data_IF_214480308127
#
_entry.id   IF_214480308127
#
_cell.length_a   1.000
_cell.length_b   1.000
_cell.length_c   1.000
_cell.angle_alpha   90.00
_cell.angle_beta   90.00
_cell.angle_gamma   90.00
#
_symmetry.space_group_name_H-M   'P 1'
#
loop_
_entity.id
_entity.type
_entity.pdbx_description
1 polymer ?
#
# COMPACT_ATOMS: atom_id res chain seq x y z
N UNK A 1 30.65 -8.95 42.03
CA UNK A 1 29.89 -7.93 41.46
C UNK A 1 30.80 -7.23 40.40
N UNK A 2 30.68 -8.11 39.33
CA UNK A 2 30.89 -7.90 37.84
C UNK A 2 30.04 -7.77 36.70
N UNK A 3 30.02 -6.55 36.58
CA UNK A 3 29.16 -5.68 35.46
C UNK A 3 29.76 -6.18 33.90
N UNK A 4 29.38 -7.27 33.15
CA UNK A 4 29.56 -7.39 32.00
C UNK A 4 29.28 -6.00 30.69
N UNK A 5 30.24 -5.32 30.47
CA UNK A 5 29.40 -4.41 29.02
C UNK A 5 29.44 -5.01 28.03
N UNK A 6 28.50 -5.65 27.52
CA UNK A 6 28.06 -5.76 26.71
C UNK A 6 28.33 -5.18 25.31
N UNK A 7 29.45 -5.21 24.41
CA UNK A 7 29.59 -4.03 23.63
C UNK A 7 28.92 -4.56 21.88
N UNK A 8 27.70 -4.08 22.05
CA UNK A 8 26.95 -3.95 20.68
C UNK A 8 28.18 -3.79 19.67
N UNK A 9 28.69 -4.29 18.86
CA UNK A 9 28.94 -4.13 17.60
C UNK A 9 28.01 -3.72 16.52
N UNK A 10 27.92 -2.44 16.51
CA UNK A 10 27.61 -2.71 14.89
C UNK A 10 28.52 -3.16 13.71
N UNK A 11 27.67 -4.03 13.06
CA UNK A 11 28.05 -4.69 11.63
C UNK A 11 27.99 -3.98 10.73
N UNK A 12 28.84 -3.42 10.05
CA UNK A 12 28.36 -2.50 9.11
C UNK A 12 28.33 -3.47 7.92
N UNK A 13 27.25 -2.58 7.33
CA UNK A 13 26.63 -3.61 5.61
C UNK A 13 27.74 -3.73 4.85
N UNK A 14 28.42 -4.56 4.25
CA UNK A 14 29.44 -5.10 3.52
C UNK A 14 29.18 -4.97 1.71
N UNK A 15 28.64 -3.62 1.44
CA UNK A 15 28.72 -3.94 0.23
C UNK A 15 29.47 -4.46 -1.18
N UNK A 16 28.85 -4.92 -1.84
CA UNK A 16 29.86 -5.48 -2.89
C UNK A 16 30.81 -4.34 -3.93
N UNK A 17 31.57 -4.39 -4.62
CA UNK A 17 32.28 -2.96 -5.14
C UNK A 17 32.05 -3.13 -6.33
N UNK A 18 31.78 -2.09 -7.22
CA UNK A 18 30.93 -2.06 -8.49
C UNK A 18 32.05 -2.36 -9.89
N UNK A 19 32.69 -3.27 -10.33
CA UNK A 19 32.84 -4.17 -11.23
C UNK A 19 32.88 -4.23 -12.45
N UNK A 20 31.39 -3.17 -12.57
CA UNK A 20 30.88 -3.25 -14.00
C UNK A 20 29.58 -2.80 -14.00
N UNK A 21 28.87 -3.28 -15.22
CA UNK A 21 27.57 -3.47 -15.43
C UNK A 21 26.93 -4.27 -14.88
N UNK A 22 27.49 -5.94 -15.03
CA UNK A 22 26.59 -6.68 -14.11
C UNK A 22 28.00 -7.11 -13.10
N UNK A 23 27.16 -7.01 -11.67
CA UNK A 23 27.81 -7.80 -10.69
C UNK A 23 27.33 -9.11 -10.21
N UNK A 24 27.60 -10.28 -10.33
CA UNK A 24 27.17 -11.11 -10.08
C UNK A 24 28.14 -11.79 -8.88
N UNK A 25 27.83 -11.71 -7.23
CA UNK A 25 28.28 -12.29 -6.27
C UNK A 25 27.77 -13.09 -5.78
N UNK A 26 26.51 -13.30 -6.58
CA UNK A 26 25.36 -15.04 -6.07
C UNK A 26 25.99 -15.91 -6.67
N UNK A 27 26.52 -15.79 -7.94
CA UNK A 27 27.02 -16.79 -8.87
C UNK A 27 25.19 -17.52 -9.80
N UNK A 28 24.60 -16.81 -10.01
CA UNK A 28 23.42 -16.99 -10.82
C UNK A 28 23.14 -16.98 -12.01
N UNK A 29 24.14 -16.20 -12.52
CA UNK A 29 24.19 -15.71 -14.13
C UNK A 29 25.33 -16.67 -14.61
N UNK A 30 24.86 -17.13 -15.30
CA UNK A 30 26.33 -17.73 -16.56
C UNK A 30 27.31 -16.94 -17.09
N UNK A 31 28.74 -17.28 -17.95
CA UNK A 31 29.25 -16.24 -18.41
C UNK A 31 28.78 -15.92 -19.62
N UNK A 32 28.39 -16.45 -20.46
CA UNK A 32 27.80 -16.33 -21.49
C UNK A 32 26.79 -15.33 -21.81
N UNK A 33 25.44 -15.21 -20.27
CA UNK A 33 24.26 -14.81 -20.02
C UNK A 33 25.41 -12.91 -19.71
N UNK A 34 26.27 -12.96 -18.65
CA UNK A 34 26.75 -11.79 -18.28
C UNK A 34 27.51 -10.85 -19.07
N UNK A 35 28.07 -11.60 -20.33
CA UNK A 35 28.63 -10.80 -21.46
C UNK A 35 27.66 -10.21 -22.18
N UNK A 36 26.60 -11.54 -22.20
CA UNK A 36 25.31 -10.77 -23.07
C UNK A 36 24.52 -9.33 -22.57
N UNK A 37 24.10 -9.64 -21.34
CA UNK A 37 24.04 -8.58 -20.21
C UNK A 37 24.64 -7.55 -20.26
N UNK A 38 25.92 -7.30 -19.93
CA UNK A 38 26.77 -6.31 -20.19
C UNK A 38 26.55 -5.91 -21.56
N UNK A 39 27.11 -6.48 -22.92
CA UNK A 39 26.89 -5.68 -23.81
C UNK A 39 25.61 -4.77 -24.42
N UNK A 40 24.41 -5.34 -23.78
CA UNK A 40 23.15 -4.63 -23.86
C UNK A 40 23.28 -3.85 -23.03
N UNK A 41 23.45 -3.62 -22.13
CA UNK A 41 23.71 -2.34 -20.72
C UNK A 41 24.12 -0.94 -21.04
N UNK A 42 25.63 -1.81 -22.11
CA UNK A 42 26.45 -0.76 -22.52
C UNK A 42 25.84 -0.09 -23.97
N UNK A 43 25.27 -0.88 -24.58
CA UNK A 43 24.28 -0.05 -25.84
C UNK A 43 23.03 0.49 -25.21
N UNK A 44 22.55 0.21 -24.13
CA UNK A 44 21.61 1.09 -23.88
C UNK A 44 22.47 2.75 -23.08
N UNK A 45 23.57 2.39 -22.03
CA UNK A 45 24.22 3.82 -21.92
C UNK A 45 24.17 5.05 -23.24
N UNK A 46 25.04 3.98 -23.94
CA UNK A 46 25.75 4.75 -25.17
C UNK A 46 24.63 5.70 -25.79
N UNK A 47 23.69 4.66 -26.15
CA UNK A 47 22.35 5.55 -26.57
C UNK A 47 21.65 6.55 -26.09
N UNK A 48 21.35 6.34 -24.89
CA UNK A 48 20.55 7.14 -24.12
C UNK A 48 21.19 7.70 -22.60
N UNK A 49 22.12 7.76 -22.66
CA UNK A 49 23.02 8.15 -21.35
C UNK A 49 22.91 7.60 -20.19
N UNK A 50 21.60 6.78 -19.75
CA UNK A 50 20.74 6.28 -18.99
C UNK A 50 21.59 4.78 -18.32
N UNK A 51 22.34 4.85 -16.93
CA UNK A 51 23.14 4.01 -16.66
C UNK A 51 22.26 2.74 -15.54
N UNK A 52 22.36 1.68 -16.57
CA UNK A 52 21.52 0.52 -15.76
C UNK A 52 22.80 -0.52 -15.19
N UNK A 53 22.61 -0.78 -14.33
CA UNK A 53 23.12 -1.84 -13.47
C UNK A 53 22.44 -3.26 -13.14
N UNK A 54 23.07 -4.02 -13.58
CA UNK A 54 22.38 -5.38 -12.60
C UNK A 54 23.19 -5.93 -11.66
N UNK A 55 23.04 -6.22 -10.32
CA UNK A 55 23.28 -6.67 -9.10
C UNK A 55 22.63 -7.64 -8.57
N UNK A 56 23.39 -9.01 -8.06
CA UNK A 56 22.99 -10.41 -7.51
C UNK A 56 23.64 -10.26 -6.45
N UNK A 57 23.42 -10.53 -5.52
CA UNK A 57 24.05 -10.54 -3.73
C UNK A 57 23.44 -11.99 -3.47
N UNK A 58 24.78 -12.37 -2.27
CA UNK A 58 24.09 -13.49 -1.65
C UNK A 58 23.00 -13.39 -0.55
N UNK A 59 23.35 -11.89 0.29
CA UNK A 59 22.49 -11.98 1.49
C UNK A 59 22.48 -10.43 1.52
N UNK A 60 21.13 -10.36 2.61
CA UNK A 60 21.20 -8.98 2.68
C UNK A 60 21.01 -8.33 3.82
N UNK A 61 22.15 -9.52 4.56
CA UNK A 61 22.54 -9.27 5.92
C UNK A 61 22.10 -8.60 7.08
N UNK A 62 20.90 -9.19 6.84
CA UNK A 62 19.36 -9.05 7.71
C UNK A 62 18.96 -7.79 7.74
N UNK A 63 18.98 -6.57 6.86
CA UNK A 63 18.87 -5.45 6.17
C UNK A 63 17.13 -5.80 5.44
N UNK A 64 16.78 -4.68 4.95
CA UNK A 64 15.09 -4.87 3.95
C UNK A 64 16.44 -4.66 2.32
N UNK A 65 15.11 -5.25 1.86
CA UNK A 65 16.18 -5.26 -0.01
C UNK A 65 15.91 -3.41 -0.61
N UNK A 66 15.04 -2.84 0.17
CA UNK A 66 14.67 -1.48 0.02
C UNK A 66 16.32 -0.62 0.71
N UNK A 67 16.51 -0.74 1.88
CA UNK A 67 17.18 -0.06 2.41
C UNK A 67 18.91 -0.55 1.92
N UNK A 68 18.87 -2.00 1.78
CA UNK A 68 20.29 -2.48 1.15
C UNK A 68 20.05 -2.07 -0.50
N UNK A 69 19.14 -2.28 -1.33
CA UNK A 69 19.43 -1.64 -2.55
C UNK A 69 19.58 0.09 -2.66
N UNK A 70 18.95 0.93 -1.54
CA UNK A 70 19.31 2.16 -1.45
C UNK A 70 20.77 2.48 -1.18
N UNK A 71 21.24 1.92 -0.02
CA UNK A 71 22.60 1.83 0.34
C UNK A 71 23.61 1.32 -0.75
N UNK A 72 23.41 0.75 -1.99
CA UNK A 72 24.16 0.17 -2.61
C UNK A 72 24.04 0.85 -3.86
N UNK A 73 22.81 1.47 -4.30
CA UNK A 73 22.92 2.33 -5.29
C UNK A 73 23.61 3.62 -5.04
N UNK A 74 23.82 4.11 -3.37
CA UNK A 74 24.09 5.35 -3.11
C UNK A 74 25.53 5.03 -3.12
N UNK A 75 26.32 4.06 -2.32
CA UNK A 75 27.74 3.37 -2.20
C UNK A 75 27.96 3.91 -3.78
N UNK A 76 27.83 3.57 -5.11
CA UNK A 76 28.27 3.12 -6.38
C UNK A 76 27.81 4.50 -6.80
N UNK A 77 26.86 5.23 -6.63
CA UNK A 77 26.99 6.69 -7.21
C UNK A 77 26.44 6.55 -8.33
N UNK A 78 25.28 5.66 -8.61
CA UNK A 78 24.55 5.21 -9.82
C UNK A 78 23.62 6.74 -10.62
N UNK A 79 24.26 6.47 -12.08
CA UNK A 79 23.57 7.70 -12.67
C UNK A 79 24.67 9.05 -12.50
N UNK A 80 24.29 9.64 -13.82
CA UNK A 80 25.59 11.00 -13.60
C UNK A 80 24.87 12.21 -12.67
N UNK A 81 26.20 12.84 -12.29
CA UNK A 81 25.69 13.51 -10.87
C UNK A 81 24.77 14.78 -11.45
N UNK A 82 24.24 15.15 -12.55
CA UNK A 82 23.56 15.73 -12.82
C UNK A 82 22.53 15.57 -13.43
N UNK A 83 22.08 14.44 -14.18
CA UNK A 83 20.79 13.89 -14.37
C UNK A 83 20.12 12.87 -13.54
N UNK A 84 20.80 12.53 -12.66
CA UNK A 84 20.60 11.20 -11.35
C UNK A 84 19.82 9.99 -12.40
N UNK A 85 20.25 9.41 -13.77
CA UNK A 85 19.83 8.99 -14.50
C UNK A 85 20.40 7.34 -14.38
N UNK A 86 20.40 6.90 -13.02
CA UNK A 86 20.92 5.60 -12.86
C UNK A 86 19.77 4.72 -12.51
N UNK A 87 19.87 3.31 -13.07
CA UNK A 87 18.94 2.57 -12.47
C UNK A 87 19.88 1.43 -12.02
N UNK A 88 19.72 0.24 -10.66
CA UNK A 88 19.88 -0.88 -10.06
C UNK A 88 18.73 -1.77 -10.12
N UNK A 89 18.90 -2.88 -11.30
CA UNK A 89 18.43 -3.93 -10.57
C UNK A 89 19.13 -4.80 -9.55
N UNK A 90 18.50 -5.09 -9.02
CA UNK A 90 19.11 -6.02 -7.49
C UNK A 90 18.21 -7.27 -7.00
N UNK A 91 19.19 -8.08 -6.87
CA UNK A 91 18.64 -9.69 -6.91
C UNK A 91 19.31 -10.31 -6.05
N UNK A 92 18.61 -10.97 -4.61
CA UNK A 92 18.84 -11.46 -3.59
C UNK A 92 17.91 -12.87 -3.64
N UNK A 93 18.91 -14.07 -4.24
CA UNK A 93 18.01 -14.96 -4.40
C UNK A 93 17.88 -16.08 -3.20
N UNK A 94 18.65 -15.69 -1.76
CA UNK A 94 18.26 -16.23 -0.51
C UNK A 94 17.13 -16.11 -0.20
N UNK A 95 16.92 -14.07 -0.07
CA UNK A 95 15.85 -14.16 0.26
C UNK A 95 14.56 -14.18 -0.48
N UNK A 96 14.62 -14.22 -1.65
CA UNK A 96 13.61 -14.41 -3.25
C UNK A 96 13.00 -12.66 -3.16
N UNK A 97 14.30 -11.85 -2.95
CA UNK A 97 13.31 -10.52 -3.40
C UNK A 97 14.51 -10.24 -4.49
N UNK A 98 13.82 -9.05 -5.23
CA UNK A 98 14.49 -8.29 -6.22
C UNK A 98 13.61 -6.98 -6.09
N UNK A 99 14.94 -6.21 -6.20
CA UNK A 99 14.18 -4.71 -6.51
C UNK A 99 14.61 -3.97 -7.66
N UNK A 100 13.94 -2.90 -8.10
CA UNK A 100 14.10 -2.05 -9.08
C UNK A 100 14.39 -0.87 -8.25
N UNK A 101 15.77 -0.10 -8.05
CA UNK A 101 15.93 1.19 -7.20
C UNK A 101 16.31 2.00 -8.44
N UNK A 102 15.74 3.11 -8.67
CA UNK A 102 15.88 4.45 -9.65
C UNK A 102 16.63 5.56 -9.27
N UNK A 103 17.19 6.03 -10.23
CA UNK A 103 17.64 7.72 -9.98
C UNK A 103 16.71 8.32 -10.16
N UNK A 104 16.29 9.77 -9.72
CA UNK A 104 15.48 10.46 -9.18
C UNK A 104 14.94 11.37 -11.37
N UNK A 105 16.41 11.52 -11.73
CA UNK A 105 16.11 11.63 -12.87
C UNK A 105 15.28 10.75 -14.14
N UNK A 106 14.91 9.56 -13.61
CA UNK A 106 14.25 8.33 -14.32
C UNK A 106 12.81 7.79 -13.54
N UNK A 107 12.59 8.54 -12.39
CA UNK A 107 11.47 7.73 -11.68
C UNK A 107 10.08 8.72 -12.50
N UNK A 108 10.09 9.80 -13.47
CA UNK A 108 8.72 10.43 -13.86
C UNK A 108 8.77 8.96 -15.15
N UNK A 109 9.85 8.16 -15.62
CA UNK A 109 9.48 7.50 -17.03
C UNK A 109 9.15 5.80 -16.25
N UNK A 110 9.57 5.89 -15.17
CA UNK A 110 10.05 4.26 -14.21
C UNK A 110 9.81 4.33 -13.33
N UNK A 111 8.13 4.62 -13.05
CA UNK A 111 7.88 5.37 -11.29
C UNK A 111 8.43 3.23 -10.83
N UNK A 112 7.82 3.29 -9.02
CA UNK A 112 7.98 2.65 -8.21
C UNK A 112 6.61 1.44 -8.92
N UNK A 113 5.52 1.94 -9.22
CA UNK A 113 3.94 1.24 -9.96
C UNK A 113 4.99 0.28 -10.93
N UNK A 114 5.38 1.18 -12.04
CA UNK A 114 5.70 0.07 -12.70
C UNK A 114 7.01 -0.82 -12.72
N UNK A 115 7.96 -0.04 -11.63
CA UNK A 115 9.28 -1.18 -11.44
C UNK A 115 8.12 -2.31 -10.70
N UNK A 116 7.51 -2.21 -9.70
CA UNK A 116 7.01 -3.31 -9.35
C UNK A 116 5.61 -4.54 -10.25
N UNK A 117 5.44 -3.92 -11.59
CA UNK A 117 4.80 -4.59 -12.35
C UNK A 117 6.03 -5.35 -13.09
N UNK A 118 6.72 -4.45 -13.77
CA UNK A 118 7.78 -5.60 -14.60
C UNK A 118 8.45 -6.58 -13.54
N UNK A 119 8.61 -5.93 -12.02
CA UNK A 119 8.91 -7.54 -11.65
C UNK A 119 7.82 -8.68 -11.55
N UNK A 120 6.68 -8.15 -11.10
CA UNK A 120 5.89 -9.37 -10.79
C UNK A 120 4.91 -9.87 -12.52
N UNK A 121 5.40 -9.30 -13.39
CA UNK A 121 4.85 -9.79 -14.51
C UNK A 121 6.35 -10.59 -15.64
N UNK A 122 7.39 -9.91 -15.17
CA UNK A 122 8.71 -10.19 -16.54
C UNK A 122 9.47 -11.29 -15.50
N UNK A 123 9.83 -10.66 -14.69
CA UNK A 123 11.01 -11.41 -13.08
C UNK A 123 10.52 -12.73 -12.51
N UNK A 124 9.82 -12.14 -11.69
CA UNK A 124 8.79 -13.34 -11.16
C UNK A 124 8.28 -14.78 -11.38
N UNK A 125 7.78 -14.65 -12.54
CA UNK A 125 7.66 -16.18 -12.91
C UNK A 125 8.50 -17.04 -13.70
N UNK A 126 9.87 -16.36 -14.08
CA UNK A 126 10.75 -16.93 -14.62
C UNK A 126 11.68 -17.33 -13.17
N UNK A 127 11.83 -16.51 -12.24
CA UNK A 127 12.55 -17.32 -10.97
C UNK A 127 11.42 -18.18 -10.42
N UNK A 128 10.45 -18.07 -10.76
CA UNK A 128 9.75 -19.18 -9.82
C UNK A 128 9.74 -20.65 -10.77
N UNK A 129 9.89 -20.37 -12.13
CA UNK A 129 10.48 -22.10 -12.54
C UNK A 129 12.35 -22.19 -12.46
N UNK A 130 12.53 -21.47 -12.06
CA UNK A 130 14.02 -21.51 -11.73
C UNK A 130 15.10 -21.12 -12.57
N UNK A 131 14.92 -20.05 -13.57
CA UNK A 131 15.45 -19.29 -14.34
C UNK A 131 15.74 -17.63 -14.30
N UNK A 132 16.91 -17.78 -13.20
CA UNK A 132 17.29 -16.35 -13.25
C UNK A 132 17.71 -15.60 -13.96
N UNK A 133 18.60 -16.12 -14.85
CA UNK A 133 19.11 -15.44 -16.25
C UNK A 133 17.88 -14.91 -16.73
N UNK A 134 17.18 -15.88 -17.41
CA UNK A 134 16.33 -15.41 -18.20
C UNK A 134 15.20 -14.16 -17.45
N UNK A 135 15.28 -14.66 -16.09
CA UNK A 135 14.01 -13.74 -15.18
C UNK A 135 15.11 -11.53 -15.27
N UNK A 136 16.26 -12.31 -15.38
CA UNK A 136 17.03 -10.80 -15.42
C UNK A 136 17.25 -9.95 -16.37
N UNK A 137 17.16 -11.35 -17.55
CA UNK A 137 17.12 -10.51 -18.77
C UNK A 137 15.77 -10.06 -19.42
N UNK A 138 14.84 -10.60 -18.76
CA UNK A 138 13.53 -9.72 -19.15
C UNK A 138 13.29 -8.38 -18.53
N UNK A 139 13.89 -8.61 -16.90
CA UNK A 139 13.42 -7.53 -16.45
C UNK A 139 14.23 -6.38 -17.04
N UNK A 140 15.80 -6.57 -17.60
CA UNK A 140 16.39 -5.40 -18.00
C UNK A 140 15.53 -4.95 -19.24
N UNK A 141 14.90 -6.08 -20.46
CA UNK A 141 14.66 -5.40 -21.56
C UNK A 141 13.35 -4.54 -21.26
N UNK A 142 12.24 -5.34 -20.10
CA UNK A 142 11.35 -4.39 -19.91
C UNK A 142 11.77 -3.17 -19.06
N UNK A 143 12.84 -2.90 -18.43
CA UNK A 143 13.67 -1.53 -17.72
C UNK A 143 13.79 -0.72 -19.03
N UNK A 144 14.63 -1.37 -20.00
CA UNK A 144 14.84 -0.31 -21.40
C UNK A 144 14.11 -0.25 -21.87
N UNK A 145 13.28 -0.91 -22.35
CA UNK A 145 11.95 -0.85 -22.85
C UNK A 145 11.19 0.33 -22.61
N UNK A 146 10.93 0.39 -21.25
CA UNK A 146 10.12 1.68 -20.81
C UNK A 146 10.94 2.93 -20.75
N UNK A 147 12.15 2.83 -20.46
CA UNK A 147 13.25 3.99 -20.58
C UNK A 147 13.33 4.28 -21.95
N UNK A 148 12.78 3.48 -23.12
CA UNK A 148 12.78 4.16 -24.36
C UNK A 148 11.49 4.72 -24.90
N UNK A 149 10.35 4.57 -23.96
CA UNK A 149 8.93 5.23 -24.18
C UNK A 149 7.77 4.15 -24.56
N UNK A 150 8.36 2.84 -24.40
CA UNK A 150 7.20 1.91 -24.84
C UNK A 150 6.13 1.75 -23.61
N UNK A 151 4.43 1.79 -24.52
CA UNK A 151 3.75 1.83 -23.27
C UNK A 151 3.20 0.55 -22.66
N UNK A 152 3.76 -0.34 -23.27
CA UNK A 152 2.98 -1.59 -23.03
C UNK A 152 3.30 -1.75 -21.41
N UNK A 153 4.39 -1.48 -20.86
CA UNK A 153 4.53 -2.03 -19.50
C UNK A 153 3.42 -0.42 -18.54
N UNK A 154 3.33 0.30 -19.43
CA UNK A 154 2.41 1.59 -18.77
C UNK A 154 0.92 0.97 -18.32
N UNK A 155 0.64 0.47 -19.45
CA UNK A 155 -0.72 0.03 -19.71
C UNK A 155 -0.86 -1.30 -18.77
N UNK A 156 0.41 -2.03 -18.81
CA UNK A 156 -0.33 -3.42 -17.47
C UNK A 156 -0.12 -2.68 -16.33
N UNK A 157 0.82 -1.51 -16.16
CA UNK A 157 0.54 -1.06 -14.68
C UNK A 157 -1.13 -0.67 -14.13
N UNK A 158 -1.49 0.17 -15.46
CA UNK A 158 -2.82 0.97 -15.05
C UNK A 158 -3.35 -0.22 -15.06
N UNK A 159 -3.49 -0.94 -15.43
CA UNK A 159 -5.10 -2.42 -15.77
C UNK A 159 -4.12 -2.81 -14.17
N UNK A 160 -3.05 -3.44 -13.42
CA UNK A 160 -2.83 -4.09 -12.35
C UNK A 160 -3.07 -3.34 -11.65
N UNK A 161 -2.98 -1.91 -11.68
CA UNK A 161 -3.98 -1.21 -10.18
C UNK A 161 -5.53 -0.69 -10.39
N UNK A 162 -6.00 -1.10 -11.59
CA UNK A 162 -7.48 -1.15 -10.98
C UNK A 162 -8.02 -2.17 -10.83
N UNK A 163 -6.95 -3.81 -10.71
CA UNK A 163 -7.61 -5.01 -10.67
C UNK A 163 -6.76 -5.12 -9.39
N UNK A 164 -5.63 -4.54 -8.64
CA UNK A 164 -5.15 -4.42 -7.06
C UNK A 164 -6.14 -3.65 -6.10
N UNK A 165 -6.91 -2.76 -6.77
CA UNK A 165 -7.84 -1.76 -5.98
C UNK A 165 -9.21 -2.74 -5.78
N UNK A 166 -8.91 -3.86 -6.56
CA UNK A 166 -9.79 -5.14 -5.87
C UNK A 166 -8.86 -6.18 -5.44
N UNK A 167 -7.78 -5.95 -4.87
CA UNK A 167 -6.95 -6.94 -4.11
C UNK A 167 -7.59 -8.19 -3.85
N UNK A 168 -6.87 -9.46 -4.36
CA UNK A 168 -7.21 -10.77 -4.05
C UNK A 168 -7.16 -10.95 -2.39
N UNK A 169 -6.34 -10.22 -1.76
CA UNK A 169 -6.47 -10.35 0.00
C UNK A 169 -7.75 -9.89 0.37
N UNK A 170 -8.46 -9.18 -0.14
CA UNK A 170 -10.19 -8.67 0.21
C UNK A 170 -10.95 -9.92 -0.36
N UNK A 171 -11.05 -10.58 -1.06
CA UNK A 171 -11.57 -11.95 -1.42
C UNK A 171 -10.86 -13.06 -1.41
N UNK A 172 -9.96 -13.69 -0.48
CA UNK A 172 -9.72 -14.85 -0.45
C UNK A 172 -10.00 -14.85 1.15
N UNK A 173 -10.05 -14.01 2.17
CA UNK A 173 -10.96 -13.96 3.59
C UNK A 173 -12.18 -14.58 3.34
N UNK A 174 -13.06 -14.20 2.72
CA UNK A 174 -14.91 -14.13 2.22
C UNK A 174 -14.61 -15.64 1.22
N UNK A 175 -13.96 -15.85 0.75
CA UNK A 175 -13.30 -17.38 -0.42
C UNK A 175 -12.88 -18.60 0.88
N UNK A 176 -12.19 -18.17 1.73
CA UNK A 176 -11.95 -18.97 3.08
C UNK A 176 -13.34 -19.45 4.11
N UNK A 177 -13.89 -18.16 3.98
CA UNK A 177 -15.48 -18.78 5.00
C UNK A 177 -16.68 -19.04 4.35
N UNK A 178 -16.59 -18.84 3.17
CA UNK A 178 -17.34 -19.39 2.06
C UNK A 178 -16.80 -21.13 1.90
N UNK A 179 -15.64 -21.56 1.68
CA UNK A 179 -15.25 -22.37 1.51
C UNK A 179 -15.47 -23.55 2.74
N UNK A 180 -15.35 -22.77 3.77
CA UNK A 180 -15.46 -23.34 5.71
C UNK A 180 -16.65 -23.74 5.65
N UNK A 181 -17.89 -22.72 5.06
CA UNK A 181 -19.40 -22.84 5.06
C UNK A 181 -19.59 -24.01 4.24
N UNK A 182 -18.79 -24.15 2.81
CA UNK A 182 -19.01 -24.71 2.24
C UNK A 182 -18.79 -26.50 2.67
N UNK A 183 -17.14 -26.60 3.38
CA UNK A 183 -16.84 -27.92 3.99
C UNK A 183 -17.79 -28.37 5.16
N UNK A 184 -18.41 -27.45 5.83
CA UNK A 184 -19.18 -27.54 6.99
C UNK A 184 -20.73 -27.66 6.61
N UNK A 185 -21.14 -27.12 5.29
CA UNK A 185 -22.29 -28.11 4.62
C UNK A 185 -21.81 -29.62 3.81
N UNK A 186 -20.88 -29.91 3.45
CA UNK A 186 -20.24 -31.10 3.14
C UNK A 186 -20.24 -32.10 4.61
N UNK A 187 -19.87 -31.75 5.38
CA UNK A 187 -19.60 -32.49 7.26
C UNK A 187 -21.17 -32.62 7.28
N UNK A 188 -21.95 -31.79 7.56
CA UNK A 188 -23.39 -31.85 7.95
C UNK A 188 -24.04 -32.65 7.12
N UNK A 189 -23.87 -32.32 5.78
CA UNK A 189 -24.73 -33.66 4.31
C UNK A 189 -24.39 -34.91 4.79
N UNK A 190 -22.76 -35.09 5.06
CA UNK A 190 -21.99 -36.89 4.81
C UNK A 190 -22.79 -37.00 6.68
N UNK A 191 -22.93 -36.40 7.56
CA UNK A 191 -23.50 -36.92 9.21
C UNK A 191 -24.81 -37.10 8.86
N UNK A 192 -25.78 -36.18 8.21
CA UNK A 192 -27.06 -36.33 7.51
C UNK A 192 -28.01 -37.61 6.76
N UNK A 193 -26.72 -38.12 6.15
CA UNK A 193 -26.58 -39.48 5.32
C UNK A 193 -26.27 -40.73 6.44
N UNK A 194 -25.35 -40.34 7.14
CA UNK A 194 -25.15 -41.52 8.17
C UNK A 194 -26.27 -41.64 9.35
N UNK A 195 -27.05 -40.34 9.50
CA UNK A 195 -28.02 -40.80 10.31
C UNK A 195 -29.56 -40.19 9.64
N UNK A 196 -30.27 -41.03 9.35
CA UNK A 196 -31.32 -41.11 8.87
C UNK A 196 -31.73 -41.56 7.10
N UNK A 197 -31.30 -43.03 6.47
CA UNK A 197 -32.13 -43.15 5.57
C UNK A 197 -33.97 -43.55 6.41
N UNK A 198 -34.60 -42.60 6.63
CA UNK A 198 -36.22 -42.87 6.91
C UNK A 198 -37.05 -42.90 5.46
N UNK A 199 -36.84 -43.34 4.40
CA UNK A 199 -37.90 -43.16 3.30
C UNK A 199 -39.27 -43.81 4.07
N UNK A 200 -40.17 -42.84 4.22
CA UNK A 200 -41.03 -42.71 5.02
C UNK A 200 -42.47 -43.43 3.82
N UNK A 201 -42.40 -44.64 4.04
CA UNK A 201 -43.06 -45.60 3.56
C UNK A 201 -44.71 -45.54 4.23
N UNK A 202 -45.89 -44.34 3.63
CA UNK A 202 -46.84 -44.89 4.31
C UNK A 202 -48.08 -45.51 3.35
N UNK A 203 -48.67 -46.85 4.31
CA UNK A 203 -49.15 -47.40 3.64
C UNK A 203 -50.96 -47.18 3.75
N UNK A 204 -51.50 -46.93 2.81
CA UNK A 204 -53.35 -46.45 2.93
C UNK A 204 -53.55 -48.02 3.37
N UNK A 205 -54.92 -47.81 4.06
CA UNK A 205 -55.67 -49.36 4.15
C UNK A 205 -56.07 -50.06 3.11
N UNK A 206 -55.81 -49.33 1.93
CA UNK A 206 -56.12 -51.04 0.89
C UNK A 206 -54.92 -51.42 0.09
N UNK A 207 -53.50 -51.03 0.98
CA UNK A 207 -52.46 -51.73 0.19
C UNK A 207 -51.90 -51.30 -1.02
N UNK A 208 -51.87 -50.03 -1.80
CA UNK A 208 -51.28 -49.28 -2.31
C UNK A 208 -49.88 -48.93 -1.94
N UNK A 209 -49.06 -48.46 -2.26
CA UNK A 209 -48.04 -47.85 -2.07
C UNK A 209 -47.56 -46.84 -3.03
N UNK A 210 -48.10 -45.00 -1.99
CA UNK A 210 -47.90 -44.10 -3.13
C UNK A 210 -46.30 -43.39 -2.48
N UNK A 211 -45.45 -43.45 -3.72
CA UNK A 211 -44.02 -42.81 -3.53
C UNK A 211 -44.35 -41.26 -3.52
N UNK A 212 -44.76 -40.29 -2.46
CA UNK A 212 -44.30 -38.68 -2.37
C UNK A 212 -43.16 -38.17 -3.26
N UNK A 213 -42.90 -38.32 -4.60
CA UNK A 213 -41.56 -37.06 -4.84
C UNK A 213 -41.32 -35.98 -3.92
N UNK A 214 -40.82 -35.47 -3.07
CA UNK A 214 -40.30 -34.02 -2.65
C UNK A 214 -40.42 -32.54 -3.60
N UNK A 215 -40.49 -31.61 -2.90
CA UNK A 215 -40.54 -30.65 -3.99
C UNK A 215 -39.81 -30.73 -4.93
N UNK A 216 -39.94 -30.50 -6.38
CA UNK A 216 -39.40 -30.52 -7.46
C UNK A 216 -39.24 -28.68 -7.24
N UNK A 217 -37.65 -28.39 -7.95
CA UNK A 217 -37.51 -26.97 -7.88
C UNK A 217 -37.46 -27.05 -9.04
N UNK A 218 -38.88 -26.59 -9.57
CA UNK A 218 -38.68 -26.04 -11.45
C UNK A 218 -38.23 -24.42 -11.33
N UNK A 219 -37.97 -24.13 -12.16
CA UNK A 219 -37.00 -23.05 -13.10
C UNK A 219 -37.63 -22.08 -13.02
N UNK A 220 -37.08 -20.73 -12.61
CA UNK A 220 -37.46 -19.65 -13.36
C UNK A 220 -36.74 -18.06 -12.80
N UNK A 221 -36.20 -18.15 -14.86
CA UNK A 221 -34.95 -16.84 -14.87
C UNK A 221 -35.70 -15.75 -14.36
N UNK A 222 -35.27 -14.80 -13.87
CA UNK A 222 -35.81 -13.45 -13.73
C UNK A 222 -34.36 -12.38 -13.58
N UNK A 223 -34.48 -12.00 -15.02
CA UNK A 223 -33.15 -10.65 -15.06
C UNK A 223 -33.23 -10.08 -14.15
N UNK A 224 -31.76 -9.69 -14.11
CA UNK A 224 -31.62 -8.32 -13.34
C UNK A 224 -31.69 -7.48 -13.99
N UNK A 225 -32.22 -6.25 -14.46
CA UNK A 225 -32.66 -5.25 -14.93
C UNK A 225 -31.78 -4.03 -14.29
N UNK A 226 -31.25 -3.12 -14.60
CA UNK A 226 -30.41 -1.90 -14.62
C UNK A 226 -31.43 -0.85 -13.26
N UNK A 227 -30.61 -0.58 -12.71
CA UNK A 227 -31.05 0.71 -11.48
C UNK A 227 -29.46 0.98 -11.42
N UNK A 228 -29.01 1.99 -12.01
CA UNK A 228 -29.13 3.58 -12.00
C UNK A 228 -28.30 4.25 -10.65
N UNK A 229 -27.54 4.90 -11.39
CA UNK A 229 -26.63 6.06 -10.34
C UNK A 229 -27.80 6.58 -9.89
N UNK A 230 -27.56 6.56 -7.93
CA UNK A 230 -28.01 7.25 -7.02
C UNK A 230 -26.88 8.58 -7.03
N UNK A 231 -26.35 9.45 -7.63
CA UNK A 231 -25.51 10.77 -7.02
C UNK A 231 -26.87 11.06 -6.14
N UNK A 232 -26.46 11.36 -4.96
CA UNK A 232 -27.18 11.92 -4.16
C UNK A 232 -26.15 12.83 -3.73
N UNK A 233 -26.04 14.10 -4.14
CA UNK A 233 -25.76 15.02 -3.79
C UNK A 233 -26.11 15.98 -2.41
N UNK A 234 -25.17 15.53 -1.24
CA UNK A 234 -25.20 16.08 -0.08
C UNK A 234 -23.64 16.90 -0.20
N UNK A 235 -24.37 18.42 -0.07
CA UNK A 235 -23.14 19.26 -0.27
C UNK A 235 -21.66 18.75 0.50
N UNK A 236 -20.60 19.19 -0.34
CA UNK A 236 -19.42 19.10 0.35
C UNK A 236 -19.11 20.22 1.47
N UNK A 237 -19.46 19.56 2.81
CA UNK A 237 -19.26 20.40 3.84
C UNK A 237 -17.66 20.45 4.00
N UNK A 238 -16.87 21.57 3.26
CA UNK A 238 -15.93 21.53 3.26
C UNK A 238 -15.06 21.39 4.61
N UNK A 239 -14.09 20.61 4.82
CA UNK A 239 -13.06 20.21 6.26
C UNK A 239 -12.92 21.05 6.64
N UNK A 240 -12.26 22.15 5.85
CA UNK A 240 -11.79 23.36 6.43
C UNK A 240 -12.28 24.66 5.63
N UNK A 241 -12.83 25.72 5.97
CA UNK A 241 -14.10 27.08 5.42
C UNK A 241 -13.00 27.44 4.71
N UNK A 242 -13.42 28.27 3.68
CA UNK A 242 -12.43 28.74 3.12
C UNK A 242 -11.86 29.99 3.31
N UNK A 243 -12.28 30.77 4.39
CA UNK A 243 -11.14 31.89 5.50
C UNK A 243 -10.62 30.96 6.17
N UNK A 244 -10.63 29.79 6.74
CA UNK A 244 -9.15 28.46 7.14
C UNK A 244 -8.16 28.42 6.13
N UNK A 245 -8.92 27.91 4.42
CA UNK A 245 -8.28 28.12 3.94
C UNK A 245 -7.35 29.33 2.89
N UNK A 246 -7.60 30.12 3.59
CA UNK A 246 -6.70 31.79 3.23
C UNK A 246 -5.94 31.85 4.43
N UNK A 247 -5.89 31.46 5.52
CA UNK A 247 -5.07 31.63 6.37
C UNK A 247 -4.00 30.65 7.00
N UNK A 248 -4.37 29.22 6.57
CA UNK A 248 -3.11 28.84 5.63
C UNK A 248 -2.37 29.01 4.95
N UNK A 249 -3.24 29.26 3.55
CA UNK A 249 -2.25 29.60 2.72
C UNK A 249 -1.56 30.78 2.72
N UNK A 250 -1.90 31.98 3.55
CA UNK A 250 -1.03 33.29 4.04
C UNK A 250 -0.12 32.78 4.97
N UNK A 251 -0.19 31.68 5.64
CA UNK A 251 0.40 30.86 6.87
C UNK A 251 2.18 30.42 5.70
N UNK A 252 1.50 29.67 4.63
CA UNK A 252 2.89 29.06 4.14
C UNK A 252 3.42 30.04 3.12
N UNK A 253 2.34 31.36 2.58
CA UNK A 253 3.53 32.29 1.89
C UNK A 253 4.53 33.28 2.81
N UNK A 254 3.96 33.42 4.45
CA UNK A 254 4.70 33.97 5.15
C UNK A 254 5.99 32.82 5.68
N UNK A 255 5.86 31.63 5.53
CA UNK A 255 6.93 31.02 5.86
C UNK A 255 7.58 31.01 4.71
N UNK A 256 7.32 30.69 3.73
CA UNK A 256 7.97 30.76 2.25
C UNK A 256 8.98 32.29 1.95
N UNK A 257 8.53 33.02 2.27
CA UNK A 257 8.49 34.34 2.51
C UNK A 257 10.17 34.24 2.95
N UNK A 258 10.98 33.21 4.30
CA UNK A 258 11.67 33.32 4.60
C UNK A 258 12.71 31.75 4.59
N UNK A 259 12.27 31.19 3.75
CA UNK A 259 13.13 29.93 3.12
C UNK A 259 13.13 29.70 1.77
N UNK A 260 13.89 28.74 1.33
CA UNK A 260 13.81 28.42 -0.07
C UNK A 260 12.93 26.64 0.47
N UNK A 261 12.82 26.68 1.28
CA UNK A 261 12.02 25.56 1.79
C UNK A 261 10.54 25.23 1.16
N UNK A 262 10.02 24.68 0.77
CA UNK A 262 8.84 24.47 -0.44
C UNK A 262 7.91 23.60 0.87
N UNK A 263 6.56 24.12 1.39
CA UNK A 263 5.55 24.32 2.59
C UNK A 263 4.30 23.53 1.93
N UNK A 264 4.15 22.09 1.74
CA UNK A 264 2.70 21.63 0.97
C UNK A 264 1.88 21.21 2.70
N UNK A 265 0.69 21.58 2.31
CA UNK A 265 -0.39 21.25 3.55
C UNK A 265 -1.42 20.43 2.42
N UNK A 266 -1.60 19.18 3.30
CA UNK A 266 -2.61 18.34 3.02
C UNK A 266 -3.63 17.79 3.79
N UNK A 267 -4.75 18.47 3.99
CA UNK A 267 -5.74 17.99 4.74
C UNK A 267 -7.02 16.73 4.27
N UNK A 268 -6.92 16.06 4.71
CA UNK A 268 -8.13 14.88 4.19
C UNK A 268 -9.26 14.18 5.46
N UNK A 269 -10.53 14.17 5.19
CA UNK A 269 -11.33 13.33 5.53
C UNK A 269 -11.27 12.05 6.26
N UNK A 270 -10.35 11.13 5.55
CA UNK A 270 -9.93 9.93 5.71
C UNK A 270 -8.85 9.55 5.07
N UNK A 271 -8.20 8.82 5.42
CA UNK A 271 -7.04 8.12 4.79
C UNK A 271 -7.69 6.78 3.95
N UNK A 272 -9.15 5.88 4.31
CA UNK A 272 -9.37 4.84 4.21
C UNK A 272 -11.18 4.72 4.40
N UNK A 273 -11.63 3.95 3.68
CA UNK A 273 -13.06 3.80 3.69
C UNK A 273 -13.62 2.71 4.94
N UNK A 274 -12.69 1.86 5.12
CA UNK A 274 -12.61 0.98 6.52
C UNK A 274 -13.90 -0.36 5.96
N UNK A 275 -14.04 -0.73 4.76
CA UNK A 275 -15.62 -0.90 4.53
C UNK A 275 -15.84 -2.50 4.95
N UNK A 276 -13.96 -3.08 5.05
CA UNK A 276 -13.84 -4.72 4.72
C UNK A 276 -14.03 -4.68 6.45
N UNK A 277 -13.41 -4.23 7.20
CA UNK A 277 -13.25 -4.65 8.65
C UNK A 277 -14.56 -4.65 9.96
N UNK A 278 -15.52 -3.64 9.60
CA UNK A 278 -17.01 -4.11 10.14
C UNK A 278 -17.40 -5.87 9.31
N UNK A 279 -17.35 -5.58 8.00
CA UNK A 279 -17.45 -7.17 7.16
C UNK A 279 -17.30 -8.46 8.01
N UNK A 280 -15.63 -7.98 8.13
CA UNK A 280 -14.77 -9.18 9.10
C UNK A 280 -15.40 -9.14 10.46
N UNK A 281 -15.69 -8.27 11.62
CA UNK A 281 -16.49 -8.86 12.74
C UNK A 281 -17.66 -9.30 12.65
N UNK A 282 -18.39 -8.41 11.79
CA UNK A 282 -19.79 -9.13 11.59
C UNK A 282 -19.57 -10.76 11.13
N UNK A 283 -18.66 -11.51 10.56
CA UNK A 283 -18.27 -12.42 10.10
C UNK A 283 -17.86 -13.40 10.85
N UNK A 284 -16.86 -12.77 11.83
CA UNK A 284 -16.34 -13.35 13.12
C UNK A 284 -17.88 -13.65 14.00
N UNK A 285 -18.48 -12.95 14.07
CA UNK A 285 -19.28 -12.73 15.29
C UNK A 285 -20.59 -13.70 15.22
N UNK A 286 -20.86 -13.69 13.84
CA UNK A 286 -21.48 -14.91 13.29
C UNK A 286 -21.07 -16.35 13.49
N UNK A 287 -19.53 -16.47 12.74
CA UNK A 287 -19.45 -17.79 13.10
C UNK A 287 -19.43 -18.09 14.79
N UNK A 288 -19.12 -17.22 15.31
CA UNK A 288 -19.47 -17.87 16.36
C UNK A 288 -20.79 -18.33 17.45
N UNK A 289 -21.57 -17.50 16.39
CA UNK A 289 -23.02 -17.77 16.61
C UNK A 289 -23.29 -19.16 17.08
N UNK A 290 -23.25 -20.01 16.12
CA UNK A 290 -24.31 -21.42 16.27
C UNK A 290 -23.64 -22.06 17.94
N UNK A 291 -22.15 -21.86 18.39
CA UNK A 291 -21.31 -22.22 19.22
C UNK A 291 -22.81 -22.76 20.32
N UNK A 292 -23.39 -21.44 21.33
CA UNK A 292 -24.02 -21.43 22.33
C UNK A 292 -25.43 -21.95 21.79
N UNK A 293 -25.86 -22.01 20.83
CA UNK A 293 -27.49 -22.96 20.02
C UNK A 293 -27.21 -24.21 20.37
N UNK A 294 -26.18 -24.84 19.85
CA UNK A 294 -25.51 -26.18 19.75
C UNK A 294 -25.41 -27.00 21.42
N UNK A 295 -24.48 -25.79 22.45
CA UNK A 295 -24.59 -25.87 23.26
C UNK A 295 -26.35 -26.12 24.11
N UNK A 296 -27.01 -25.39 24.47
CA UNK A 296 -27.87 -25.10 25.05
C UNK A 296 -29.97 -25.33 24.47
N UNK A 297 -29.11 -25.44 23.25
CA UNK A 297 -30.86 -25.93 22.61
C UNK A 297 -30.31 -26.91 21.48
N UNK A 298 -32.18 -27.26 21.17
CA UNK A 298 -31.93 -28.96 20.88
C UNK A 298 -32.54 -27.99 19.41
N UNK A 299 -32.41 -27.06 18.76
CA UNK A 299 -33.03 -26.32 17.48
C UNK A 299 -31.91 -27.28 16.46
N UNK A 300 -32.68 -27.92 14.94
CA UNK A 300 -32.23 -28.37 14.33
C UNK A 300 -31.01 -27.67 13.58
N UNK A 301 -29.68 -28.24 13.03
CA UNK A 301 -28.98 -27.39 12.08
C UNK A 301 -29.05 -26.19 11.42
N UNK A 302 -30.51 -26.96 10.48
CA UNK A 302 -31.04 -25.64 9.12
C UNK A 302 -31.83 -24.48 10.36
N UNK A 303 -32.46 -24.47 11.16
CA UNK A 303 -32.67 -23.30 12.06
C UNK A 303 -31.72 -22.40 12.41
N UNK A 304 -30.48 -23.31 12.77
CA UNK A 304 -29.09 -23.01 13.83
C UNK A 304 -28.81 -21.59 12.37
N UNK A 305 -28.52 -22.68 11.38
CA UNK A 305 -27.72 -22.02 10.12
C UNK A 305 -28.31 -20.35 9.54
N UNK A 306 -29.98 -21.11 9.96
CA UNK A 306 -31.07 -19.54 9.39
C UNK A 306 -30.62 -18.75 10.46
N UNK A 307 -30.28 -18.44 11.48
CA UNK A 307 -30.11 -17.76 12.19
C UNK A 307 -28.63 -17.04 12.03
N UNK A 308 -28.10 -17.79 11.64
CA UNK A 308 -26.59 -17.42 11.81
C UNK A 308 -25.96 -16.41 10.15
N UNK A 309 -26.98 -16.70 9.27
CA UNK A 309 -27.00 -15.92 8.20
C UNK A 309 -27.86 -14.71 8.36
N UNK A 310 -28.77 -14.77 9.43
CA UNK A 310 -29.56 -13.64 9.88
C UNK A 310 -29.05 -12.42 10.82
N UNK A 311 -28.24 -13.39 11.47
CA UNK A 311 -27.12 -12.12 12.56
C UNK A 311 -25.70 -11.91 11.56
N UNK A 312 -25.52 -12.48 10.48
CA UNK A 312 -24.53 -11.80 9.81
C UNK A 312 -25.17 -10.66 9.18
N UNK A 313 -26.13 -10.71 8.49
CA UNK A 313 -26.50 -9.45 7.67
C UNK A 313 -27.22 -8.08 8.86
N UNK A 314 -28.00 -8.65 9.58
CA UNK A 314 -27.66 -7.59 10.76
C UNK A 314 -26.76 -6.62 11.36
N UNK A 315 -25.54 -7.98 11.87
CA UNK A 315 -24.27 -6.85 12.24
C UNK A 315 -23.91 -6.22 10.88
N UNK A 316 -23.31 -6.99 9.91
CA UNK A 316 -22.98 -6.44 8.59
C UNK A 316 -23.66 -4.98 8.41
N UNK A 317 -25.35 -4.65 8.44
CA UNK A 317 -25.63 -3.30 8.44
C UNK A 317 -25.28 -2.81 10.03
N UNK A 318 -25.14 -2.85 10.38
CA UNK A 318 -25.20 -2.25 12.37
C UNK A 318 -23.87 -1.90 12.27
N UNK A 319 -22.91 -2.58 11.86
CA UNK A 319 -21.12 -2.49 12.24
C UNK A 319 -20.86 -1.55 10.79
N UNK A 320 -21.46 -1.48 10.26
CA UNK A 320 -21.11 -0.84 8.75
C UNK A 320 -21.68 0.91 8.85
N UNK A 321 -22.68 1.19 9.73
CA UNK A 321 -23.06 2.13 9.90
C UNK A 321 -22.13 3.27 10.34
N UNK A 322 -21.87 4.39 9.98
CA UNK A 322 -20.76 5.55 9.96
C UNK A 322 -19.85 5.70 11.43
N UNK A 323 -20.89 5.79 12.39
CA UNK A 323 -20.33 5.39 13.61
C UNK A 323 -19.91 4.65 14.22
N UNK A 324 -19.83 3.38 14.27
CA UNK A 324 -19.18 2.16 14.44
C UNK A 324 -17.88 2.01 13.82
N UNK A 325 -18.12 2.05 12.18
CA UNK A 325 -17.30 1.74 11.12
C UNK A 325 -15.70 2.31 11.62
N UNK A 326 -15.40 3.28 12.08
CA UNK A 326 -14.24 3.82 12.41
C UNK A 326 -13.85 3.25 14.09
N UNK A 327 -14.67 2.91 14.88
CA UNK A 327 -14.17 2.97 16.26
C UNK A 327 -13.63 1.50 16.30
N UNK A 328 -14.42 0.43 15.43
CA UNK A 328 -13.93 -0.77 15.10
C UNK A 328 -12.80 -1.01 14.87
N UNK A 329 -11.82 -0.12 14.26
CA UNK A 329 -10.97 -0.72 13.38
C UNK A 329 -9.05 -0.10 14.01
N UNK A 330 -8.53 -0.99 14.95
CA UNK A 330 -7.18 -1.52 15.33
C UNK A 330 -6.59 0.20 15.17
N UNK A 331 -6.46 0.79 16.30
CA UNK A 331 -5.42 1.46 16.03
C UNK A 331 -3.92 1.29 15.36
N UNK A 332 -3.12 0.51 15.22
CA UNK A 332 -2.33 0.04 14.40
C UNK A 332 -2.73 -0.09 12.86
N UNK A 333 -3.68 -0.60 12.54
CA UNK A 333 -4.32 -0.36 11.16
C UNK A 333 -4.62 1.04 10.38
N UNK A 334 -5.44 1.53 11.22
CA UNK A 334 -5.78 3.01 10.83
C UNK A 334 -4.34 3.69 10.50
N UNK A 335 -3.30 3.58 11.49
CA UNK A 335 -1.85 4.57 11.65
C UNK A 335 -1.13 4.05 10.17
N UNK A 336 -0.92 3.00 9.95
CA UNK A 336 -0.26 2.17 8.53
C UNK A 336 -1.07 3.01 6.95
N UNK A 337 -2.61 2.83 7.13
CA UNK A 337 -3.31 3.26 6.49
C UNK A 337 -3.12 4.69 6.17
N UNK A 338 -2.73 5.89 7.23
CA UNK A 338 -2.73 6.95 7.25
C UNK A 338 -1.17 7.65 6.64
N UNK A 339 -0.28 6.77 7.36
CA UNK A 339 0.80 7.09 6.77
C UNK A 339 1.29 6.36 5.45
N UNK A 340 0.72 5.22 5.04
CA UNK A 340 0.71 4.87 3.31
C UNK A 340 0.00 6.38 2.48
N UNK A 341 -1.06 6.87 2.79
CA UNK A 341 -1.77 7.80 2.01
C UNK A 341 -0.75 8.93 2.39
N UNK A 342 -0.38 9.67 3.46
CA UNK A 342 0.50 10.50 3.49
C UNK A 342 1.64 10.57 2.48
N UNK A 343 2.56 9.20 2.24
CA UNK A 343 3.35 8.98 1.48
C UNK A 343 2.91 9.01 -0.47
N UNK A 344 1.97 8.52 0.15
CA UNK A 344 1.35 9.10 -1.65
C UNK A 344 1.20 10.37 -2.04
N UNK A 345 0.90 11.23 -0.90
CA UNK A 345 0.35 12.49 -1.20
C UNK A 345 1.76 13.01 -1.22
N UNK A 346 2.67 13.04 -0.64
CA UNK A 346 4.12 13.49 -0.64
C UNK A 346 5.15 13.03 -2.38
N UNK A 347 4.43 12.29 -2.85
CA UNK A 347 4.86 11.75 -4.47
C UNK A 347 4.13 12.60 -5.04
N UNK A 348 2.83 12.51 -5.44
CA UNK A 348 1.97 13.13 -6.10
C UNK A 348 2.00 14.51 -5.94
N UNK A 349 2.63 15.51 -5.05
CA UNK A 349 2.59 16.63 -5.08
C UNK A 349 3.97 16.88 -5.28
N UNK A 350 4.81 15.82 -5.80
CA UNK A 350 6.10 16.30 -6.46
C UNK A 350 7.29 17.24 -5.40
N UNK A 351 7.23 17.30 -4.14
CA UNK A 351 8.25 17.84 -3.17
C UNK A 351 9.12 17.22 -3.35
N UNK A 352 9.70 16.02 -3.71
CA UNK A 352 11.16 15.58 -4.44
C UNK A 352 11.79 16.15 -5.36
N UNK A 353 10.74 17.11 -5.84
CA UNK A 353 10.89 17.72 -7.40
C UNK A 353 11.75 19.18 -7.13
N UNK A 354 12.18 19.72 -5.46
CA UNK A 354 12.39 21.12 -5.41
C UNK A 354 13.98 21.05 -5.85
N UNK A 355 14.72 22.17 -6.35
CA UNK A 355 15.78 22.16 -6.65
C UNK A 355 16.94 21.89 -5.86
N UNK A 356 17.06 22.44 -4.54
CA UNK A 356 17.29 21.70 -3.51
C UNK A 356 16.66 20.68 -2.27
N UNK A 357 15.82 19.60 -3.11
CA UNK A 357 15.35 18.95 -2.35
C UNK A 357 14.98 19.66 -0.62
N UNK A 358 14.25 20.29 -1.01
CA UNK A 358 13.82 21.03 0.40
C UNK A 358 12.81 21.06 0.32
N UNK A 359 11.35 20.28 0.24
CA UNK A 359 10.16 19.54 0.13
C UNK A 359 9.58 19.07 1.60
N UNK A 360 8.56 19.99 2.69
CA UNK A 360 7.84 19.57 3.24
C UNK A 360 6.71 19.34 2.97
N UNK A 361 5.75 18.35 3.54
CA UNK A 361 4.66 18.15 3.65
C UNK A 361 4.18 18.44 5.27
N UNK A 362 2.98 18.84 5.53
CA UNK A 362 2.44 18.81 6.20
C UNK A 362 0.86 18.07 6.43
N UNK A 363 0.95 16.62 6.61
CA UNK A 363 -0.34 16.02 6.25
C UNK A 363 -0.84 15.87 7.64
N UNK A 364 -2.93 15.98 7.50
CA UNK A 364 -3.54 15.85 8.64
C UNK A 364 -4.75 14.63 7.86
N UNK A 365 -4.97 13.84 8.57
CA UNK A 365 -6.04 12.92 8.53
C UNK A 365 -6.85 12.72 9.51
N UNK A 366 -8.23 13.10 9.43
CA UNK A 366 -9.04 13.62 10.39
C UNK A 366 -10.09 12.27 11.18
N UNK A 367 -10.68 11.87 10.69
CA UNK A 367 -11.66 10.62 11.22
C UNK A 367 -10.09 9.82 11.59
N UNK A 368 -8.82 9.40 11.13
CA UNK A 368 -7.78 8.90 11.84
C UNK A 368 -7.35 9.45 12.79
N UNK A 369 -7.80 10.92 13.52
CA UNK A 369 -6.86 11.60 14.47
C UNK A 369 -5.22 11.54 14.42
N UNK A 370 -4.93 11.51 13.11
CA UNK A 370 -3.49 11.55 12.70
C UNK A 370 -2.91 12.61 12.01
N UNK A 371 -1.52 12.70 12.30
CA UNK A 371 -0.80 13.89 11.87
C UNK A 371 0.78 13.37 11.27
N UNK A 372 1.35 13.96 10.25
CA UNK A 372 2.71 13.26 10.02
C UNK A 372 3.18 14.54 9.38
N UNK A 373 4.47 14.91 9.48
CA UNK A 373 5.49 15.79 8.64
C UNK A 373 6.43 14.90 7.76
N UNK A 374 6.33 15.36 6.67
CA UNK A 374 7.08 14.24 5.92
C UNK A 374 8.13 15.18 4.85
N UNK A 375 9.68 14.99 5.25
CA UNK A 375 10.39 16.04 4.55
C UNK A 375 11.31 15.23 3.37
N UNK A 376 11.81 16.34 2.88
CA UNK A 376 12.60 15.77 1.51
C UNK A 376 13.95 15.35 1.93
N UNK A 377 15.51 14.33 1.41
CA UNK A 377 16.15 13.81 1.71
C UNK A 377 17.54 14.86 1.79
N UNK A 378 17.08 16.06 1.17
CA UNK A 378 18.18 17.55 1.81
C UNK A 378 17.79 17.79 2.87
N UNK A 379 16.53 18.18 3.34
CA UNK A 379 15.97 18.76 4.40
C UNK A 379 16.64 17.17 6.00
N UNK A 380 16.13 15.96 5.77
CA UNK A 380 16.41 14.91 6.44
C UNK A 380 17.65 14.74 6.60
N UNK A 381 18.99 15.22 6.06
CA UNK A 381 20.01 15.41 5.78
C UNK A 381 20.71 16.13 6.75
N UNK A 382 19.61 17.23 7.20
CA UNK A 382 20.29 18.51 8.21
C UNK A 382 19.51 18.93 9.38
N UNK A 383 18.62 18.10 9.32
CA UNK A 383 17.58 18.40 10.45
C UNK A 383 16.83 17.35 10.99
N UNK A 384 17.04 17.26 12.48
CA UNK A 384 16.77 15.85 13.50
C UNK A 384 15.64 15.61 13.48
N UNK A 385 15.28 14.48 13.50
CA UNK A 385 13.74 14.38 13.58
C UNK A 385 12.63 14.92 15.24
N UNK A 386 14.03 15.22 16.24
CA UNK A 386 14.01 16.07 17.33
C UNK A 386 13.03 17.26 16.87
N UNK A 387 13.70 18.02 16.09
CA UNK A 387 13.82 19.76 15.81
C UNK A 387 11.83 19.62 15.53
N UNK A 388 11.24 18.55 14.93
CA UNK A 388 10.14 18.74 13.99
C UNK A 388 8.80 18.64 15.54
N UNK A 389 9.20 18.10 16.15
CA UNK A 389 8.34 17.41 17.33
C UNK A 389 7.50 18.64 18.36
N UNK A 390 7.62 19.63 18.10
CA UNK A 390 7.26 20.94 18.29
C UNK A 390 5.64 21.09 17.72
N UNK A 391 6.17 21.32 16.44
CA UNK A 391 5.22 21.64 15.31
C UNK A 391 3.88 20.19 15.49
N UNK A 392 4.93 18.97 15.25
CA UNK A 392 3.82 17.91 15.52
C UNK A 392 2.89 17.87 16.69
N UNK A 393 3.78 17.89 17.81
CA UNK A 393 2.46 18.64 18.54
C UNK A 393 1.72 19.78 18.58
N UNK A 394 1.61 20.70 17.86
CA UNK A 394 0.77 21.92 17.50
C UNK A 394 -0.21 21.24 16.54
N UNK A 395 -0.31 20.47 15.13
CA UNK A 395 -0.26 19.57 14.50
C UNK A 395 -1.47 18.46 15.67
N UNK A 396 -1.31 17.74 16.60
CA UNK A 396 -2.04 16.79 17.60
C UNK A 396 -2.86 17.44 18.34
N UNK A 397 -2.61 18.60 19.27
CA UNK A 397 -3.33 19.20 19.80
C UNK A 397 -4.73 19.91 18.76
N UNK A 398 -4.27 20.87 17.60
CA UNK A 398 -5.17 21.46 17.06
C UNK A 398 -6.35 19.82 16.20
N UNK A 399 -5.66 18.75 16.20
CA UNK A 399 -6.13 17.83 15.74
C UNK A 399 -7.16 17.09 17.25
N UNK A 400 -7.54 17.49 18.45
CA UNK A 400 -7.83 17.02 19.74
C UNK A 400 -9.00 18.23 20.15
N UNK A 401 -8.93 19.09 19.63
CA UNK A 401 -9.47 19.96 20.01
C UNK A 401 -10.79 20.24 18.57
N UNK A 402 -10.72 19.69 17.91
CA UNK A 402 -11.55 19.43 16.35
C UNK A 402 -11.27 21.00 15.99
N UNK A 403 -9.48 21.55 15.37
CA UNK A 403 -9.32 22.91 15.17
C UNK A 403 -8.03 22.80 14.35
N UNK A 404 -8.50 21.60 13.53
CA UNK A 404 -7.19 21.56 12.41
C UNK A 404 -6.31 22.42 11.49
N UNK A 405 -7.35 23.66 10.97
CA UNK A 405 -6.35 24.39 10.35
C UNK A 405 -5.75 25.15 11.35
N UNK A 406 -6.19 25.72 12.74
CA UNK A 406 -5.07 26.23 13.79
C UNK A 406 -3.53 25.47 13.93
N UNK A 407 -4.31 23.85 14.40
CA UNK A 407 -2.89 23.45 14.19
C UNK A 407 -1.98 23.49 13.68
N UNK A 408 -2.73 23.31 11.94
CA UNK A 408 -1.77 23.69 10.67
C UNK A 408 -0.85 24.73 10.27
N UNK A 409 -1.58 25.91 11.10
CA UNK A 409 -0.92 27.69 10.90
C UNK A 409 0.23 27.79 11.94
N UNK A 410 0.27 26.62 13.08
CA UNK A 410 0.74 26.85 14.31
C UNK A 410 2.08 26.10 13.89
N UNK A 411 1.91 24.76 13.29
CA UNK A 411 2.81 24.03 13.36
C UNK A 411 3.46 24.67 11.49
N UNK A 412 2.85 24.95 10.93
CA UNK A 412 3.71 26.10 9.67
C UNK A 412 4.49 27.27 10.57
N UNK A 413 4.36 27.45 11.14
CA UNK A 413 5.01 28.81 11.80
C UNK A 413 5.84 28.43 12.83
N UNK A 414 5.92 27.36 13.11
CA UNK A 414 7.11 26.66 13.65
C UNK A 414 8.11 26.11 13.09
N UNK A 415 8.05 25.46 11.37
CA UNK A 415 8.52 24.97 10.94
C UNK A 415 9.28 26.36 10.31
N UNK A 416 8.73 26.95 9.60
CA UNK A 416 9.08 28.37 9.01
C UNK A 416 11.03 28.69 9.17
N UNK A 417 11.34 28.91 10.87
CA UNK A 417 12.41 29.63 11.08
C UNK A 417 13.18 28.52 11.31
N UNK A 418 13.03 26.65 11.84
CA UNK A 418 13.88 25.80 11.18
C UNK A 418 14.19 26.20 9.99
N UNK A 419 13.06 26.06 8.83
CA UNK A 419 13.66 25.67 7.32
C UNK A 419 14.50 26.81 6.76
N UNK A 420 14.46 28.34 7.71
CA UNK A 420 15.38 29.61 7.01
C UNK A 420 16.38 29.60 7.97
N UNK A 421 16.78 28.83 9.08
CA UNK A 421 18.21 28.68 9.42
C UNK A 421 18.85 27.47 9.04
N UNK A 422 18.10 26.54 8.19
CA UNK A 422 19.33 25.15 7.04
C UNK A 422 19.04 25.66 5.72
N UNK A 423 18.01 26.15 5.07
CA UNK A 423 17.49 26.92 3.71
C UNK A 423 17.22 28.25 3.83
N UNK A 424 17.87 29.21 4.07
CA UNK A 424 17.62 30.49 3.81
C UNK A 424 17.13 31.06 1.97
N UNK A 425 16.43 31.77 2.26
CA UNK A 425 15.94 32.28 0.71
C UNK A 425 17.20 33.05 -0.16
N UNK A 426 17.28 32.81 -1.31
CA UNK A 426 18.25 33.46 -2.11
C UNK A 426 17.00 34.38 -3.16
N UNK A 427 17.90 35.11 -3.30
CA UNK A 427 17.51 36.51 -4.40
C UNK A 427 17.08 36.08 -5.71
N UNK A 428 17.39 34.89 -5.97
CA UNK A 428 16.62 34.57 -7.63
C UNK A 428 15.60 33.20 -7.53
N UNK A 429 15.74 32.89 -6.27
CA UNK A 429 14.49 31.91 -5.27
C UNK A 429 12.97 32.19 -5.92
N UNK A 430 12.61 30.92 -7.34
CA UNK A 430 11.17 31.19 -7.48
C UNK A 430 10.20 30.02 -7.09
N UNK A 431 9.23 30.82 -6.67
CA UNK A 431 8.33 29.33 -5.93
C UNK A 431 7.80 28.40 -6.83
N UNK A 432 8.43 27.59 -6.39
CA UNK A 432 8.54 26.01 -7.31
C UNK A 432 7.06 24.97 -7.07
N UNK A 433 6.35 25.02 -6.10
CA UNK A 433 5.15 24.45 -5.77
C UNK A 433 3.91 25.51 -5.22
N UNK A 434 2.56 25.47 -5.73
CA UNK A 434 1.27 26.30 -5.54
C UNK A 434 1.05 26.22 -4.16
N UNK A 435 1.08 27.70 -3.37
CA UNK A 435 0.48 27.73 -2.08
C UNK A 435 -0.78 27.40 -1.84
N UNK A 436 -1.09 26.23 -1.97
CA UNK A 436 -2.58 25.78 -1.72
C UNK A 436 -2.84 24.65 -0.92
N UNK A 437 -3.53 24.69 -0.31
CA UNK A 437 -3.74 23.65 0.79
C UNK A 437 -4.72 22.43 -0.37
N UNK A 438 -4.12 21.26 0.04
CA UNK A 438 -5.06 20.28 -0.95
C UNK A 438 -6.14 19.90 -0.18
N UNK A 439 -7.25 19.95 -0.40
CA UNK A 439 -8.11 19.25 0.75
C UNK A 439 -8.43 17.98 -0.41
N UNK A 440 -9.00 17.00 0.55
CA UNK A 440 -9.07 15.58 -0.47
C UNK A 440 -10.48 14.49 0.02
#
# INVERSE_FOLDING_TARGET
>A
MLLGIASTFAHALELPQLTGRVVDEAGIISPEAKTKLESKLAAHEDLTSNQLVVATVRSLQGTSIEDYANQLFRAWKLGQAKTNNGVLLLVAPNERKVRIEVGYGLEGTLTDALSKVIITAAIAPKFKAGDFAGGIEAGTDAVIGTLAGDTEWQERAKVREESDAGSYQDMIVPLIVIAFILVFFMMSARRAAQQGGTRTYHRTRNGRWIIVPGPTWGGGGGGWSGGGSGDWGGGAMSLITDDERRQIAEAIRAAEATTSGEIVCVVMRAASDYRSVPLLWAALLALAWPWPLIAWTSLSAHTIHVTQLVVFALLAIVLSFSAWRFRLVPRPVKRRRARQAAREQFFAQGLRRTKERSGVLIFVAEAEHYAEILVDDGIAAKVDNDAWREALACLADGLREGRPAAGMTGAIALCAPLLANHFPRSATDTNELPDKVVVI
#
